data_IF_810174019232
#
_entry.id   IF_810174019232
#
_cell.length_a   1.000
_cell.length_b   1.000
_cell.length_c   1.000
_cell.angle_alpha   90.00
_cell.angle_beta   90.00
_cell.angle_gamma   90.00
#
_symmetry.space_group_name_H-M   'P 1'
#
loop_
_entity.id
_entity.type
_entity.pdbx_description
1 polymer ?
#
# COMPACT_ATOMS: atom_id res chain seq x y z
N UNK A 1 12.71 15.43 -6.86
CA UNK A 1 11.92 14.87 -7.93
C UNK A 1 13.69 14.64 -8.86
N UNK A 2 13.61 13.45 -9.40
CA UNK A 2 15.13 13.01 -10.13
C UNK A 2 14.30 12.29 -11.28
N UNK A 3 13.35 12.00 -11.42
CA UNK A 3 12.74 11.27 -12.52
C UNK A 3 12.29 12.18 -13.79
N UNK A 4 12.17 12.32 -14.90
CA UNK A 4 11.43 13.08 -15.86
C UNK A 4 10.75 11.66 -17.40
N UNK A 5 10.30 12.32 -17.89
CA UNK A 5 9.26 11.99 -18.99
C UNK A 5 8.97 12.61 -20.17
N UNK A 6 9.16 12.78 -21.33
CA UNK A 6 8.29 12.97 -22.05
C UNK A 6 8.06 12.46 -23.26
N UNK A 7 7.04 12.48 -24.22
CA UNK A 7 6.70 11.94 -25.96
C UNK A 7 6.02 13.46 -26.28
N UNK A 8 5.85 12.27 -27.61
CA UNK A 8 5.03 13.23 -28.93
C UNK A 8 3.92 13.58 -28.70
N UNK A 9 3.02 12.59 -27.65
CA UNK A 9 1.86 12.18 -27.42
C UNK A 9 1.66 13.81 -26.02
N UNK A 10 0.73 14.48 -26.33
CA UNK A 10 0.42 15.59 -25.43
C UNK A 10 -0.08 15.19 -23.96
N UNK A 11 -1.37 14.24 -24.37
CA UNK A 11 -2.18 13.55 -23.22
C UNK A 11 -1.36 13.17 -22.21
N UNK A 12 -0.11 11.80 -22.92
CA UNK A 12 0.42 11.24 -21.94
C UNK A 12 1.13 11.76 -21.14
N UNK A 13 1.62 13.09 -21.75
CA UNK A 13 2.89 14.02 -20.81
C UNK A 13 1.99 14.88 -20.13
N UNK A 14 0.06 15.29 -20.23
CA UNK A 14 -0.36 15.91 -19.33
C UNK A 14 -0.69 15.27 -18.25
N UNK A 15 -0.73 13.60 -17.90
CA UNK A 15 -1.38 12.58 -16.88
C UNK A 15 0.00 12.67 -16.47
N UNK A 16 1.42 12.35 -17.19
CA UNK A 16 2.58 12.20 -15.77
C UNK A 16 2.49 13.44 -15.26
N UNK A 17 2.72 14.66 -15.74
CA UNK A 17 2.75 16.20 -14.60
C UNK A 17 1.62 15.78 -13.53
N UNK A 18 0.45 15.28 -14.26
CA UNK A 18 -1.16 15.52 -12.87
C UNK A 18 -0.30 14.31 -12.07
N UNK A 19 0.45 12.70 -12.61
CA UNK A 19 1.02 11.79 -11.23
C UNK A 19 1.95 12.11 -10.44
N UNK A 20 2.67 13.34 -11.40
CA UNK A 20 3.92 14.19 -10.26
C UNK A 20 3.16 14.92 -9.11
N UNK A 21 2.60 15.80 -9.87
CA UNK A 21 2.07 16.79 -8.83
C UNK A 21 0.98 15.99 -7.99
N UNK A 22 0.23 14.83 -7.91
CA UNK A 22 -0.66 14.66 -7.21
C UNK A 22 0.10 13.58 -6.34
N UNK A 23 1.29 12.67 -6.78
CA UNK A 23 2.29 12.44 -5.58
C UNK A 23 3.37 13.29 -5.14
N UNK A 24 3.30 14.71 -5.32
CA UNK A 24 4.22 15.89 -4.45
C UNK A 24 2.89 16.01 -3.47
N UNK A 25 2.04 16.14 -3.44
CA UNK A 25 0.71 16.80 -2.96
C UNK A 25 0.46 15.56 -1.31
N UNK A 26 0.94 14.17 -1.62
CA UNK A 26 0.50 13.48 -0.79
C UNK A 26 1.60 12.83 0.02
N UNK A 27 3.17 13.65 -0.32
CA UNK A 27 4.48 13.47 0.57
C UNK A 27 4.58 14.62 1.11
N UNK A 28 3.66 14.01 2.50
CA UNK A 28 3.84 15.05 4.03
C UNK A 28 4.64 14.61 4.93
N UNK A 29 4.22 14.36 6.14
CA UNK A 29 5.17 13.81 7.06
C UNK A 29 5.33 11.87 6.44
N UNK A 30 3.57 11.19 6.07
CA UNK A 30 3.54 10.29 5.84
C UNK A 30 3.17 10.40 4.42
N UNK A 31 3.00 9.01 3.28
CA UNK A 31 2.58 8.60 2.12
C UNK A 31 1.14 8.89 2.64
N UNK A 32 -0.26 10.40 2.40
CA UNK A 32 -0.92 9.82 2.72
C UNK A 32 -1.76 9.32 1.02
N UNK A 33 -3.04 9.24 1.02
CA UNK A 33 -3.88 8.52 0.19
C UNK A 33 -4.41 9.31 -1.10
N UNK A 34 -5.15 10.50 -0.11
CA UNK A 34 -5.57 11.61 -1.53
C UNK A 34 -4.74 13.22 -0.87
N UNK A 35 -4.83 14.04 -1.43
CA UNK A 35 -4.95 15.57 -1.29
C UNK A 35 -5.98 15.94 -1.32
N UNK A 36 -7.23 15.65 -2.07
CA UNK A 36 -8.46 16.51 -2.46
C UNK A 36 -9.55 16.67 -1.36
N UNK A 37 -9.59 15.66 -0.24
CA UNK A 37 -10.39 15.88 0.50
C UNK A 37 -9.83 15.82 2.01
N UNK A 38 -10.81 15.61 3.08
CA UNK A 38 -10.54 15.64 4.92
C UNK A 38 -10.16 14.10 5.20
N UNK A 39 -9.20 13.52 4.45
CA UNK A 39 -8.89 12.14 4.74
C UNK A 39 -7.07 12.05 4.85
N UNK A 40 -6.58 12.02 3.82
CA UNK A 40 -5.01 12.24 4.27
C UNK A 40 -4.18 11.07 5.17
N UNK A 41 -4.41 10.25 5.03
CA UNK A 41 -4.25 8.83 5.79
C UNK A 41 -2.85 8.19 5.40
N UNK A 42 -2.56 7.44 5.97
CA UNK A 42 -1.17 6.42 4.98
C UNK A 42 -1.63 5.44 5.15
N UNK A 43 -2.64 4.94 4.40
CA UNK A 43 -3.15 4.15 3.70
C UNK A 43 -1.82 3.04 3.26
N UNK A 44 -2.13 1.63 3.85
CA UNK A 44 -0.96 0.71 3.41
C UNK A 44 -1.02 0.20 1.85
N UNK A 45 -2.41 -0.06 1.76
CA UNK A 45 -2.81 -0.96 -0.09
C UNK A 45 -2.46 0.61 -1.07
N UNK A 46 -2.45 1.56 -0.92
CA UNK A 46 -2.38 3.01 -1.76
C UNK A 46 -0.83 2.63 -1.91
N UNK A 47 -0.10 2.64 -0.92
CA UNK A 47 1.49 2.63 -1.00
C UNK A 47 1.90 1.70 -1.43
N UNK A 48 1.16 0.21 -1.39
CA UNK A 48 1.68 -1.08 -2.06
C UNK A 48 1.82 -0.69 -3.82
N UNK A 49 0.29 -0.01 -3.76
CA UNK A 49 0.26 0.59 -5.71
C UNK A 49 1.27 1.14 -6.31
N UNK A 50 1.82 2.61 -5.81
CA UNK A 50 2.28 3.56 -6.27
C UNK A 50 4.00 3.76 -5.67
N UNK A 51 4.13 2.75 -5.08
CA UNK A 51 5.54 2.58 -4.45
C UNK A 51 6.55 2.61 -5.25
N UNK A 52 6.96 2.30 -6.50
CA UNK A 52 7.69 1.96 -7.67
C UNK A 52 7.59 2.84 -8.49
N UNK A 53 6.75 3.86 -8.67
CA UNK A 53 6.04 5.02 -9.43
C UNK A 53 6.95 5.80 -8.51
N UNK A 54 6.72 6.26 -7.74
CA UNK A 54 6.88 6.89 -6.75
C UNK A 54 9.02 6.69 -6.62
N UNK A 55 9.45 6.31 -6.64
CA UNK A 55 10.76 5.84 -6.34
C UNK A 55 11.42 6.07 -7.73
N UNK A 56 10.73 6.05 -8.89
CA UNK A 56 11.41 6.54 -10.12
C UNK A 56 11.04 7.57 -10.52
N UNK A 57 10.48 8.60 -9.83
CA UNK A 57 10.47 9.96 -9.60
C UNK A 57 11.22 10.55 -8.90
N UNK A 58 11.20 10.36 -7.72
CA UNK A 58 11.60 11.11 -6.48
C UNK A 58 12.18 10.46 -5.74
N UNK A 59 13.48 11.12 -5.17
CA UNK A 59 14.45 10.41 -3.95
C UNK A 59 14.15 10.77 -2.95
N UNK A 60 13.20 9.66 -2.35
CA UNK A 60 12.62 9.49 -1.47
C UNK A 60 12.79 8.48 -0.51
N UNK A 61 13.97 7.93 -0.25
CA UNK A 61 14.60 6.76 0.38
C UNK A 61 13.98 7.37 1.57
N UNK A 62 14.89 8.65 2.11
CA UNK A 62 14.68 8.54 3.55
C UNK A 62 13.30 9.06 3.94
N UNK A 63 12.01 9.83 3.49
CA UNK A 63 10.89 9.58 3.25
C UNK A 63 10.74 8.76 3.72
N UNK A 64 10.73 7.62 2.79
CA UNK A 64 10.13 6.24 2.95
C UNK A 64 10.44 5.20 4.41
N UNK A 65 11.86 5.39 4.68
CA UNK A 65 12.84 4.58 5.36
C UNK A 65 11.72 5.17 6.90
N UNK A 66 11.62 6.38 6.98
CA UNK A 66 11.34 7.15 8.31
C UNK A 66 9.84 6.29 8.11
N UNK A 67 8.90 6.44 7.37
CA UNK A 67 7.02 5.95 7.40
C UNK A 67 7.50 4.06 7.48
N UNK A 68 8.56 3.50 7.18
CA UNK A 68 8.69 2.12 7.26
C UNK A 68 8.67 2.31 9.02
N UNK A 69 10.05 3.18 9.90
CA UNK A 69 9.94 3.12 11.23
C UNK A 69 8.61 3.22 12.26
N UNK A 70 8.03 4.05 11.62
CA UNK A 70 6.06 4.31 11.97
C UNK A 70 5.43 2.91 12.41
N UNK A 71 5.21 2.24 11.48
CA UNK A 71 4.87 0.85 10.71
C UNK A 71 5.17 -0.13 11.92
N UNK A 72 6.95 -0.33 11.81
CA UNK A 72 7.44 -1.06 12.92
C UNK A 72 6.74 -0.64 14.41
N UNK A 73 6.86 0.70 14.75
CA UNK A 73 6.70 1.07 16.29
C UNK A 73 5.40 0.27 16.64
N UNK A 74 4.03 0.63 15.84
CA UNK A 74 2.49 0.30 15.25
C UNK A 74 2.76 -1.11 15.68
N UNK A 75 3.51 -2.23 14.25
CA UNK A 75 3.36 -3.72 14.58
C UNK A 75 3.83 -3.91 16.14
N UNK A 76 4.85 -3.35 17.05
CA UNK A 76 4.97 -3.80 17.96
C UNK A 76 3.51 -3.26 18.85
N UNK A 77 3.18 -1.67 19.07
CA UNK A 77 2.61 -2.03 19.76
C UNK A 77 0.98 -2.58 19.42
N UNK A 78 0.80 -3.55 18.51
CA UNK A 78 -0.22 -4.16 18.05
C UNK A 78 -0.05 -5.64 18.90
N UNK A 79 1.21 -6.22 19.42
CA UNK A 79 2.11 -6.96 19.46
C UNK A 79 1.59 -8.43 19.14
N UNK A 80 1.31 -8.76 17.41
CA UNK A 80 0.80 -10.15 17.03
C UNK A 80 1.28 -10.46 15.66
N UNK A 81 2.46 -9.43 15.52
CA UNK A 81 2.79 -9.55 14.30
C UNK A 81 1.92 -8.91 13.23
N UNK A 82 0.77 -8.50 13.46
CA UNK A 82 0.20 -7.35 12.50
C UNK A 82 0.76 -6.38 12.48
N UNK A 83 0.53 -5.55 11.27
CA UNK A 83 0.31 -4.10 11.08
C UNK A 83 -1.17 -3.39 10.84
N UNK A 84 -1.37 -2.20 10.99
CA UNK A 84 -2.54 -1.54 10.61
C UNK A 84 -3.07 -1.29 9.38
N UNK A 85 -4.18 -1.17 9.08
CA UNK A 85 -4.54 -0.42 7.96
C UNK A 85 -3.79 0.80 7.24
N UNK A 86 -3.73 1.61 8.61
CA UNK A 86 -2.81 2.89 8.25
C UNK A 86 -1.61 3.33 8.72
N UNK A 87 -0.36 3.93 8.65
CA UNK A 87 0.17 4.55 9.82
C UNK A 87 0.43 5.80 9.48
N UNK A 88 0.30 6.91 10.39
CA UNK A 88 -0.53 6.29 11.67
C UNK A 88 -1.50 5.90 11.47
N UNK A 89 -2.23 5.05 12.81
CA UNK A 89 -3.47 4.39 12.63
C UNK A 89 -4.65 5.28 12.87
N UNK A 90 -5.56 5.86 12.16
CA UNK A 90 -6.90 6.53 12.53
C UNK A 90 -8.23 5.83 13.62
N UNK A 91 -8.47 4.51 12.59
CA UNK A 91 -9.76 3.95 13.21
C UNK A 91 -9.50 2.57 14.21
N UNK A 92 -8.42 3.39 15.04
CA UNK A 92 -8.00 2.07 16.39
C UNK A 92 -7.00 1.64 15.77
N UNK A 93 -6.42 1.38 16.80
CA UNK A 93 -5.29 0.23 16.59
C UNK A 93 -5.63 -1.33 16.98
N UNK A 94 -5.63 -1.78 15.68
CA UNK A 94 -6.10 -3.31 15.00
C UNK A 94 -5.21 -3.74 13.78
N UNK A 95 -5.23 -4.92 13.60
CA UNK A 95 -4.66 -5.75 12.33
C UNK A 95 -5.21 -5.15 10.79
N UNK A 96 -4.43 -4.65 10.54
CA UNK A 96 -5.10 -4.56 8.61
C UNK A 96 -6.20 -5.53 8.60
N UNK A 97 -7.24 -4.78 8.10
CA UNK A 97 -8.51 -5.44 7.28
C UNK A 97 -8.26 -5.66 5.21
N UNK A 98 -7.23 -4.41 5.29
CA UNK A 98 -7.14 -4.13 3.89
C UNK A 98 -5.54 -4.74 3.87
N UNK A 99 -5.07 -5.11 2.71
CA UNK A 99 -3.55 -6.00 2.05
C UNK A 99 -2.43 -4.85 2.83
N UNK A 100 -1.47 -5.32 3.74
CA UNK A 100 -0.75 -4.10 3.95
C UNK A 100 0.59 -4.86 3.31
N UNK A 101 0.76 -5.41 1.94
CA UNK A 101 2.21 -6.07 1.57
C UNK A 101 3.11 -4.80 0.91
N UNK A 102 2.59 -3.21 1.20
CA UNK A 102 3.94 -2.13 1.18
C UNK A 102 5.05 -2.70 2.82
N UNK A 103 4.69 -3.24 3.57
CA UNK A 103 5.13 -3.82 4.75
C UNK A 103 6.08 -4.61 4.58
N UNK A 104 6.02 -5.58 3.08
CA UNK A 104 6.99 -6.38 3.13
C UNK A 104 7.68 -6.03 1.97
N UNK A 105 6.97 -5.22 0.93
CA UNK A 105 7.52 -5.20 -0.37
C UNK A 105 7.75 -3.43 -0.38
N UNK A 106 8.10 -3.10 0.65
CA UNK A 106 8.87 -1.36 1.16
C UNK A 106 10.51 -1.69 0.96
N UNK A 107 10.83 -2.68 1.82
CA UNK A 107 11.87 -3.02 2.22
C UNK A 107 12.85 -3.36 1.22
N UNK A 108 12.35 -4.38 0.16
CA UNK A 108 12.71 -4.71 -0.81
C UNK A 108 12.71 -3.89 -2.23
N UNK A 109 11.70 -2.64 -2.29
CA UNK A 109 11.78 -1.52 -3.03
C UNK A 109 12.80 -0.36 -2.56
N UNK A 110 13.08 -0.37 -2.07
CA UNK A 110 14.13 0.30 -1.21
C UNK A 110 15.69 -0.14 -1.21
N UNK A 111 15.78 -1.26 -1.53
CA UNK A 111 16.89 -2.28 -2.16
C UNK A 111 17.14 -2.01 -3.57
N UNK A 112 16.31 -2.47 -4.42
CA UNK A 112 16.03 -2.47 -5.46
C UNK A 112 16.51 -0.95 -6.01
N UNK A 113 15.70 0.40 -5.55
CA UNK A 113 15.77 1.44 -6.05
C UNK A 113 17.16 2.06 -5.69
N UNK A 114 17.29 2.05 -4.28
CA UNK A 114 18.52 2.39 -3.58
C UNK A 114 19.35 2.25 -3.34
N UNK A 115 19.21 0.56 -3.36
CA UNK A 115 21.04 0.14 -2.97
C UNK A 115 20.12 -0.35 -1.46
N UNK A 116 19.35 -0.01 -0.61
CA UNK A 116 19.13 -0.16 0.81
C UNK A 116 19.30 -1.48 1.15
N UNK A 117 19.86 -2.07 1.54
CA UNK A 117 20.66 -3.73 2.12
C UNK A 117 19.65 -3.63 3.47
N UNK A 118 20.19 -2.36 4.15
CA UNK A 118 20.48 -2.17 5.79
C UNK A 118 18.93 -2.33 6.43
N UNK A 119 17.93 -1.49 5.45
CA UNK A 119 16.47 -1.36 5.81
C UNK A 119 16.38 -2.93 6.40
N UNK A 120 16.39 -3.83 5.03
CA UNK A 120 15.91 -4.85 4.95
C UNK A 120 16.85 -5.49 6.27
N UNK A 121 18.08 -6.12 6.09
CA UNK A 121 18.77 -6.62 7.25
C UNK A 121 18.42 -6.46 8.23
N UNK A 122 18.35 -5.54 9.07
CA UNK A 122 17.77 -4.45 10.26
C UNK A 122 16.37 -4.89 10.75
N UNK A 123 15.32 -4.76 9.78
CA UNK A 123 14.10 -5.29 10.21
C UNK A 123 13.32 -6.84 9.76
N UNK A 124 14.12 -7.78 9.08
CA UNK A 124 14.05 -9.24 8.65
C UNK A 124 13.14 -9.61 9.30
N UNK A 125 13.46 -9.89 10.92
CA UNK A 125 12.63 -10.20 11.98
C UNK A 125 11.26 -9.88 12.08
N UNK A 126 10.55 -8.26 11.55
CA UNK A 126 9.88 -7.92 11.76
C UNK A 126 8.72 -8.24 10.90
N UNK A 127 9.69 -8.78 9.50
CA UNK A 127 9.11 -8.89 8.25
C UNK A 127 8.31 -10.75 8.34
N UNK A 128 9.50 -10.98 8.78
CA UNK A 128 8.95 -12.34 9.47
C UNK A 128 8.01 -12.73 10.45
N UNK A 129 7.87 -11.72 11.69
CA UNK A 129 6.88 -11.68 12.72
C UNK A 129 5.26 -11.54 11.95
N UNK A 130 5.55 -10.11 10.77
CA UNK A 130 4.12 -10.14 10.16
C UNK A 130 3.89 -11.24 8.99
N UNK A 131 4.67 -12.34 8.37
CA UNK A 131 4.36 -13.02 7.39
C UNK A 131 4.09 -14.40 8.48
N UNK A 132 4.38 -14.52 9.56
CA UNK A 132 3.94 -15.72 10.54
C UNK A 132 2.37 -15.48 10.94
N UNK A 133 1.94 -13.60 11.46
CA UNK A 133 0.92 -13.73 11.10
C UNK A 133 -0.06 -13.70 10.20
N UNK A 134 0.41 -13.18 9.11
CA UNK A 134 -0.58 -13.79 8.06
C UNK A 134 -0.53 -15.19 7.59
N UNK A 135 -0.12 -16.03 8.17
CA UNK A 135 -0.57 -17.48 7.98
C UNK A 135 -1.30 -17.42 8.94
N UNK A 136 -1.47 -17.06 9.90
CA UNK A 136 -2.91 -17.71 11.14
C UNK A 136 -4.44 -17.42 10.12
N UNK A 137 -4.15 -17.03 9.26
CA UNK A 137 -5.20 -16.34 8.21
C UNK A 137 -5.90 -17.47 7.09
N UNK A 138 -4.39 -18.34 6.48
CA UNK A 138 -4.53 -19.22 5.91
C UNK A 138 -5.77 -20.56 5.72
N UNK A 139 -6.69 -20.92 5.07
CA UNK A 139 -7.21 -21.65 5.05
C UNK A 139 -6.64 -22.86 4.91
N UNK A 140 -6.98 -24.26 4.89
CA UNK A 140 -6.69 -25.74 4.86
C UNK A 140 -6.33 -25.62 3.23
N UNK A 141 -6.98 -25.45 2.51
CA UNK A 141 -6.35 -24.66 0.91
C UNK A 141 -5.25 -24.02 0.37
N UNK A 142 -4.74 -23.10 1.62
CA UNK A 142 -3.77 -21.85 1.41
C UNK A 142 -4.39 -20.95 0.78
N UNK A 143 -5.37 -20.08 1.08
CA UNK A 143 -6.15 -19.55 0.43
C UNK A 143 -6.02 -18.39 1.78
N UNK A 144 -6.14 -17.15 1.72
CA UNK A 144 -6.15 -16.32 2.73
C UNK A 144 -7.80 -16.10 3.06
N UNK A 145 -7.70 -16.34 4.31
CA UNK A 145 -9.45 -15.75 5.02
C UNK A 145 -9.45 -14.81 5.98
N UNK A 146 -10.69 -14.37 5.93
CA UNK A 146 -10.73 -13.08 6.78
C UNK A 146 -11.54 -11.86 6.22
N UNK A 147 -11.79 -11.05 6.87
CA UNK A 147 -12.56 -10.10 6.64
C UNK A 147 -11.58 -9.19 6.33
N UNK A 148 -11.33 -8.89 4.56
CA UNK A 148 -10.29 -8.17 3.80
C UNK A 148 -11.35 -7.76 2.73
N UNK A 149 -11.11 -6.16 2.75
CA UNK A 149 -11.56 -5.66 1.61
C UNK A 149 -11.14 -5.86 0.12
N UNK A 150 -11.51 -6.29 -0.58
CA UNK A 150 -10.68 -6.60 -1.98
C UNK A 150 -10.81 -5.52 -3.07
N UNK A 151 -11.31 -6.00 -4.34
CA UNK A 151 -11.20 -4.75 -5.15
C UNK A 151 -12.05 -3.52 -4.51
N UNK A 152 -11.03 -2.16 -4.99
CA UNK A 152 -11.67 -0.90 -4.31
C UNK A 152 -12.01 0.10 -5.65
N UNK A 153 -13.22 0.28 -5.93
CA UNK A 153 -13.50 1.33 -6.89
C UNK A 153 -13.26 0.86 -8.15
N UNK A 154 -13.83 -0.29 -8.54
CA UNK A 154 -13.79 -1.05 -9.80
C UNK A 154 -13.83 -0.26 -11.03
N UNK A 155 -13.70 0.02 -12.26
CA UNK A 155 -14.22 0.63 -12.96
C UNK A 155 -16.29 0.51 -12.92
N UNK A 156 -16.88 1.39 -13.04
CA UNK A 156 -17.89 1.20 -13.25
C UNK A 156 -18.23 1.49 -14.43
N UNK A 157 -18.94 0.06 -14.63
CA UNK A 157 -20.65 0.25 -15.86
C UNK A 157 -21.32 1.35 -15.52
N UNK A 158 -21.88 1.89 -16.73
CA UNK A 158 -22.65 3.50 -16.34
C UNK A 158 -24.20 3.01 -15.93
N UNK A 159 -24.71 1.27 -16.12
CA UNK A 159 -25.79 0.98 -15.20
C UNK A 159 -25.54 0.83 -13.48
N UNK A 160 -24.13 0.97 -13.39
CA UNK A 160 -23.95 0.74 -11.55
C UNK A 160 -24.42 2.42 -10.74
N UNK A 161 -23.98 3.36 -11.91
CA UNK A 161 -24.43 4.75 -11.15
C UNK A 161 -25.97 5.05 -10.54
N UNK A 162 -26.51 4.07 -11.41
CA UNK A 162 -28.11 4.52 -10.76
C UNK A 162 -28.27 3.58 -9.28
N UNK A 163 -27.56 2.62 -9.36
CA UNK A 163 -27.73 2.04 -8.21
C UNK A 163 -26.99 2.44 -7.11
N UNK A 164 -27.60 3.32 -6.25
CA UNK A 164 -26.63 4.00 -5.17
C UNK A 164 -26.25 2.95 -3.92
N UNK A 165 -26.88 1.65 -4.13
CA UNK A 165 -27.01 0.73 -2.71
C UNK A 165 -25.66 -0.10 -2.74
N UNK A 166 -24.81 -0.47 -4.26
CA UNK A 166 -23.74 -1.27 -3.67
C UNK A 166 -22.88 -0.11 -3.70
N UNK A 167 -22.11 0.14 -3.18
CA UNK A 167 -20.53 1.54 -2.80
C UNK A 167 -19.59 0.73 -3.39
N UNK A 168 -19.69 -0.67 -3.85
CA UNK A 168 -18.29 -1.74 -4.17
C UNK A 168 -19.06 -2.91 -4.90
N UNK A 169 -19.42 -2.38 -6.44
CA UNK A 169 -19.28 -4.11 -6.61
C UNK A 169 -18.14 -4.88 -7.00
N UNK A 170 -18.52 -6.00 -6.41
CA UNK A 170 -17.63 -7.15 -5.72
C UNK A 170 -17.53 -8.13 -7.34
N UNK A 171 -16.95 -7.47 -8.71
CA UNK A 171 -16.58 -8.57 -9.18
C UNK A 171 -15.78 -9.63 -9.30
N UNK A 172 -14.44 -9.31 -7.91
CA UNK A 172 -13.64 -9.85 -7.96
C UNK A 172 -13.69 -10.63 -6.32
N UNK A 173 -14.00 -11.58 -5.64
CA UNK A 173 -13.41 -12.37 -4.84
C UNK A 173 -12.24 -11.73 -3.72
N UNK A 174 -13.08 -10.97 -2.43
CA UNK A 174 -12.01 -10.84 -1.61
C UNK A 174 -10.96 -11.76 -1.54
N UNK A 175 -11.34 -12.67 -1.23
CA UNK A 175 -10.02 -14.02 -0.96
C UNK A 175 -9.12 -14.19 -2.07
N UNK A 176 -9.24 -14.07 -3.15
CA UNK A 176 -8.46 -14.00 -4.58
C UNK A 176 -7.78 -13.21 -4.79
N UNK A 177 -8.03 -11.51 -4.04
CA UNK A 177 -7.10 -10.60 -4.32
C UNK A 177 -6.09 -10.52 -3.32
N UNK A 178 -6.75 -11.19 -1.65
CA UNK A 178 -5.87 -11.16 -0.52
C UNK A 178 -4.88 -11.80 -0.81
N UNK A 179 -5.52 -13.38 -1.30
CA UNK A 179 -4.30 -14.46 -1.46
C UNK A 179 -3.46 -14.13 -2.60
N UNK A 180 -3.51 -13.58 -3.76
CA UNK A 180 -2.67 -12.80 -4.41
C UNK A 180 -1.87 -12.11 -4.14
N UNK A 181 -2.14 -11.15 -3.31
CA UNK A 181 -0.79 -9.99 -2.73
C UNK A 181 -0.04 -10.74 -1.36
N UNK A 182 -0.89 -11.79 -0.61
CA UNK A 182 0.06 -12.89 0.15
C UNK A 182 1.21 -13.73 -0.63
N UNK A 183 0.79 -14.26 -1.99
CA UNK A 183 1.68 -14.83 -2.75
C UNK A 183 2.80 -13.85 -3.11
N UNK A 184 2.74 -12.51 -3.38
CA UNK A 184 4.07 -11.59 -3.43
C UNK A 184 4.51 -11.41 -2.74
N UNK A 185 3.82 -11.38 -1.33
CA UNK A 185 4.89 -11.42 -0.42
C UNK A 185 5.85 -12.38 0.12
N UNK A 186 5.10 -13.55 0.02
CA UNK A 186 5.99 -15.26 0.41
C UNK A 186 7.44 -14.78 -1.09
#
# INVERSE_FOLDING_TARGET
RIGSFSCDHTLINRIWRMLINTEQNNMHSVPTDCPQRDERLGWMIDNTMRLEQNFMNFDSQLFYEKWFRDILDQQEALGTGAVPDTCPYYYGMRPARWNASVFVMLPYALYRYFGDRQTMERYWRSILWYMEYQKTKLTPAGLVDGYFVGEWCPPMKDSILEDHQSAFPREISNQLMTSCFYYMDC
#
